data_IF_671256931163
#
_entry.id   IF_671256931163
#
_cell.length_a   1.000
_cell.length_b   1.000
_cell.length_c   1.000
_cell.angle_alpha   90.00
_cell.angle_beta   90.00
_cell.angle_gamma   90.00
#
_symmetry.space_group_name_H-M   'P 1'
#
loop_
_entity.id
_entity.type
_entity.pdbx_description
1 polymer ?
#
# COMPACT_ATOMS: atom_id res chain seq x y z
N UNK A 1 -23.71 14.45 5.97
CA UNK A 1 -23.06 13.28 6.00
C UNK A 1 -21.88 12.93 6.30
N UNK A 2 -20.86 12.53 7.04
CA UNK A 2 -19.58 12.33 7.10
C UNK A 2 -19.40 11.27 6.57
N UNK A 3 -18.35 10.68 5.92
CA UNK A 3 -18.16 9.19 5.70
C UNK A 3 -16.29 9.25 5.82
N UNK A 4 -16.29 8.09 5.19
CA UNK A 4 -14.40 7.20 5.35
C UNK A 4 -14.06 7.53 4.12
N UNK A 5 -12.52 7.56 3.70
CA UNK A 5 -11.79 6.96 2.61
C UNK A 5 -11.23 5.76 3.78
N UNK A 6 -10.56 4.68 2.71
CA UNK A 6 -10.36 3.65 3.29
C UNK A 6 -9.26 2.91 2.14
N UNK A 7 -7.88 2.88 2.48
CA UNK A 7 -7.17 1.98 1.88
C UNK A 7 -7.00 0.57 2.59
N UNK A 8 -6.68 -0.68 2.26
CA UNK A 8 -6.45 -1.45 2.80
C UNK A 8 -5.48 -2.30 2.00
N UNK A 9 -4.62 -1.86 2.29
CA UNK A 9 -3.07 -1.70 1.70
C UNK A 9 -2.28 -3.10 2.30
N UNK A 10 -1.91 -3.78 1.56
CA UNK A 10 -0.99 -4.68 1.74
C UNK A 10 0.27 -4.71 3.34
N UNK A 11 0.71 -3.67 3.37
CA UNK A 11 1.74 -3.24 4.98
C UNK A 11 0.81 -2.75 5.91
N UNK A 12 -0.07 -1.44 5.38
CA UNK A 12 -0.99 -0.75 6.38
C UNK A 12 -2.27 -0.77 5.93
N UNK A 13 -3.34 -0.44 6.69
CA UNK A 13 -4.76 -0.27 6.70
C UNK A 13 -4.78 1.33 6.71
N UNK A 14 -5.13 1.79 6.27
CA UNK A 14 -5.19 3.51 6.64
C UNK A 14 -7.25 3.61 6.19
N UNK A 15 -7.40 5.09 7.11
CA UNK A 15 -8.83 5.07 6.98
C UNK A 15 -8.61 6.59 7.59
N UNK A 16 -9.22 7.14 6.37
CA UNK A 16 -9.30 8.69 6.52
C UNK A 16 -10.86 9.00 6.33
N UNK A 17 -11.29 10.02 7.42
CA UNK A 17 -12.47 10.81 7.54
C UNK A 17 -12.62 11.58 7.47
N UNK A 18 -13.65 11.99 6.43
CA UNK A 18 -13.72 13.20 5.10
C UNK A 18 -13.45 14.49 6.37
N UNK A 19 -14.18 14.76 6.95
CA UNK A 19 -13.78 16.33 8.08
C UNK A 19 -12.45 16.12 9.16
N UNK A 20 -11.85 15.36 9.35
CA UNK A 20 -10.71 14.68 10.54
C UNK A 20 -9.70 14.25 9.98
N UNK A 21 -9.80 13.68 8.95
CA UNK A 21 -8.01 13.85 8.16
C UNK A 21 -8.24 12.14 8.79
N UNK A 22 -7.03 11.77 8.91
CA UNK A 22 -6.58 10.57 9.39
C UNK A 22 -6.92 9.80 10.56
N UNK A 23 -8.10 8.32 10.74
CA UNK A 23 -8.31 8.42 12.16
C UNK A 23 -8.12 6.77 12.83
N UNK A 24 -7.52 6.40 11.45
CA UNK A 24 -6.57 4.78 11.47
C UNK A 24 -5.55 4.72 10.92
N UNK A 25 -4.53 4.88 11.33
CA UNK A 25 -2.99 3.76 10.29
C UNK A 25 -2.41 2.70 11.15
N UNK A 26 -2.89 1.85 10.65
CA UNK A 26 -2.23 0.14 11.58
C UNK A 26 -2.09 -0.56 10.33
N UNK A 27 -0.82 -1.21 10.91
CA UNK A 27 0.17 -2.26 9.93
C UNK A 27 -1.48 -3.52 9.78
N UNK A 28 -1.41 -3.70 8.39
CA UNK A 28 -2.31 -4.94 8.04
C UNK A 28 -1.55 -6.55 8.26
N UNK A 29 -1.80 -6.57 9.69
CA UNK A 29 -1.53 -7.98 10.56
C UNK A 29 -2.25 -8.36 11.56
N UNK A 30 -3.00 -9.54 11.65
CA UNK A 30 -3.05 -10.33 12.74
C UNK A 30 -2.90 -11.55 13.45
N UNK A 31 -3.59 -11.33 14.88
CA UNK A 31 -2.84 -12.31 15.56
C UNK A 31 -3.98 -13.52 15.71
N UNK A 32 -3.43 -15.12 15.28
CA UNK A 32 -5.01 -15.72 15.31
C UNK A 32 -4.15 -17.06 16.36
N UNK A 33 -5.38 -18.04 16.49
CA UNK A 33 -4.85 -19.00 17.10
C UNK A 33 -4.64 -20.36 15.98
N UNK A 34 -3.78 -20.87 15.73
CA UNK A 34 -3.16 -22.23 14.77
C UNK A 34 -4.03 -23.06 14.80
N UNK A 35 -5.42 -23.41 15.32
CA UNK A 35 -6.11 -24.44 15.92
C UNK A 35 -7.49 -23.93 15.28
N UNK A 36 -7.74 -22.94 15.02
CA UNK A 36 -8.62 -22.09 14.38
C UNK A 36 -9.29 -22.84 13.04
N UNK A 37 -9.94 -23.35 12.72
CA UNK A 37 -10.57 -23.54 11.33
C UNK A 37 -10.71 -22.51 10.53
N UNK A 38 -10.53 -22.05 9.54
CA UNK A 38 -10.40 -21.28 8.54
C UNK A 38 -11.93 -20.35 8.19
N UNK A 39 -12.92 -21.86 8.48
CA UNK A 39 -14.13 -20.68 8.44
C UNK A 39 -14.96 -20.34 9.76
N UNK A 40 -14.09 -19.90 10.56
CA UNK A 40 -14.46 -19.21 11.91
C UNK A 40 -12.94 -18.25 12.55
N UNK A 41 -12.49 -18.01 11.97
CA UNK A 41 -11.08 -17.25 12.05
C UNK A 41 -11.33 -15.92 12.75
N UNK A 42 -11.29 -15.80 13.88
CA UNK A 42 -11.23 -14.84 14.68
C UNK A 42 -10.17 -14.21 15.56
N UNK A 43 -10.02 -12.72 14.66
CA UNK A 43 -8.62 -12.37 14.92
C UNK A 43 -8.48 -11.66 16.81
N UNK A 44 -7.18 -11.91 17.54
CA UNK A 44 -7.02 -12.39 19.04
C UNK A 44 -6.92 -10.49 18.81
N UNK A 45 -5.49 -10.27 17.98
CA UNK A 45 -5.28 -8.56 17.95
C UNK A 45 -4.97 -8.64 16.48
N UNK A 46 -5.13 -7.12 16.02
CA UNK A 46 -4.96 -6.71 14.80
C UNK A 46 -4.15 -5.51 14.87
N UNK A 47 -3.20 -4.90 14.06
CA UNK A 47 -2.80 -3.72 13.89
C UNK A 47 -1.19 -3.40 14.29
N UNK A 48 -0.69 -2.70 15.35
CA UNK A 48 0.35 -2.45 15.78
C UNK A 48 0.08 -3.16 16.82
N UNK A 49 -0.60 -3.76 17.92
CA UNK A 49 -0.43 -4.75 18.73
C UNK A 49 -0.47 -5.93 18.22
N UNK A 50 -1.08 -6.56 17.11
CA UNK A 50 -0.74 -7.79 16.09
C UNK A 50 0.92 -7.85 15.54
N UNK A 51 1.27 -6.54 15.26
CA UNK A 51 2.80 -6.07 14.92
C UNK A 51 3.97 -6.74 16.00
N UNK A 52 3.55 -6.32 17.09
CA UNK A 52 4.69 -6.69 18.35
C UNK A 52 4.71 -7.86 18.29
N UNK A 53 3.99 -8.87 17.96
CA UNK A 53 4.33 -10.63 18.11
C UNK A 53 4.61 -11.09 17.09
N UNK A 54 5.42 -10.50 16.24
CA UNK A 54 5.60 -10.99 15.00
C UNK A 54 6.88 -11.34 14.40
N UNK A 55 6.96 -12.47 14.87
CA UNK A 55 8.66 -13.61 15.31
C UNK A 55 8.50 -13.98 16.68
N UNK A 56 7.38 -13.86 17.23
CA UNK A 56 7.76 -13.80 19.05
C UNK A 56 6.18 -14.52 19.76
N UNK A 57 5.48 -15.11 18.47
CA UNK A 57 4.15 -15.89 19.17
C UNK A 57 4.00 -17.12 19.81
N UNK A 58 3.95 -17.28 20.88
CA UNK A 58 3.85 -18.72 21.13
C UNK A 58 3.65 -19.98 20.71
N UNK A 59 3.37 -20.72 21.43
CA UNK A 59 3.28 -22.54 20.45
C UNK A 59 1.53 -22.01 20.37
N UNK A 60 1.07 -22.44 19.85
CA UNK A 60 -0.81 -22.47 19.51
C UNK A 60 -1.34 -20.93 18.71
N UNK A 61 -0.03 -20.00 18.23
CA UNK A 61 -0.60 -18.45 18.07
C UNK A 61 0.73 -18.54 17.07
N UNK A 62 -0.14 -17.36 15.70
CA UNK A 62 0.59 -17.06 14.80
C UNK A 62 0.32 -15.70 14.33
N UNK A 63 1.28 -14.83 13.78
CA UNK A 63 0.89 -13.66 12.86
C UNK A 63 0.91 -14.09 11.32
N UNK A 64 -0.25 -13.23 11.30
CA UNK A 64 -1.18 -13.78 9.54
C UNK A 64 -1.32 -12.20 8.78
N UNK A 65 -0.38 -12.08 7.34
CA UNK A 65 -1.19 -10.99 7.04
C UNK A 65 -2.21 -11.33 6.24
N UNK A 66 -3.12 -10.55 6.29
CA UNK A 66 -4.75 -10.99 5.82
C UNK A 66 -4.47 -10.58 4.02
N UNK A 67 -3.95 -10.05 3.99
CA UNK A 67 -3.71 -9.32 1.75
C UNK A 67 -2.04 -9.95 1.94
N UNK A 68 -1.28 -9.92 0.79
CA UNK A 68 -0.25 -10.36 0.19
C UNK A 68 -0.01 -9.79 -1.26
N UNK A 69 0.53 -9.40 -1.52
CA UNK A 69 0.90 -9.02 -3.29
C UNK A 69 -0.09 -8.41 -3.37
N UNK A 70 -1.01 -7.33 -3.07
CA UNK A 70 -2.19 -6.46 -3.48
C UNK A 70 -3.34 -7.47 -3.64
N UNK A 71 -3.21 -8.78 -3.20
CA UNK A 71 -4.17 -9.66 -3.11
C UNK A 71 -5.12 -10.40 -1.82
N UNK A 72 -5.84 -10.49 -2.16
CA UNK A 72 -6.50 -11.48 -0.88
C UNK A 72 -6.27 -13.19 -1.40
N UNK A 73 -5.30 -13.41 -0.26
CA UNK A 73 -4.72 -15.25 -0.62
C UNK A 73 -6.00 -16.17 0.04
N UNK A 74 -6.39 -15.57 1.44
CA UNK A 74 -7.70 -15.98 2.13
C UNK A 74 -8.68 -15.01 2.45
N UNK A 75 -9.85 -15.21 1.95
CA UNK A 75 -11.19 -14.88 1.64
C UNK A 75 -11.70 -14.57 3.66
N UNK A 76 -11.61 -15.95 4.28
CA UNK A 76 -12.16 -15.56 5.43
C UNK A 76 -11.30 -14.67 6.40
N UNK A 77 -10.05 -15.09 5.91
CA UNK A 77 -8.66 -14.72 6.78
C UNK A 77 -8.87 -12.39 6.56
N UNK A 78 -9.31 -12.26 5.11
CA UNK A 78 -8.88 -11.22 5.01
C UNK A 78 -10.27 -10.09 5.63
N UNK A 79 -11.65 -11.57 4.95
CA UNK A 79 -13.07 -10.80 5.70
C UNK A 79 -12.66 -10.72 7.63
N UNK A 80 -12.08 -11.38 8.20
CA UNK A 80 -12.18 -11.52 9.86
C UNK A 80 -11.32 -10.26 10.25
N UNK A 81 -9.77 -9.70 9.26
CA UNK A 81 -9.00 -8.63 9.51
C UNK A 81 -9.84 -7.00 9.18
N UNK A 82 -10.68 -7.17 8.34
CA UNK A 82 -11.46 -6.16 8.13
C UNK A 82 -12.71 -5.67 8.93
N UNK A 83 -13.25 -6.75 8.94
CA UNK A 83 -14.32 -6.70 10.16
C UNK A 83 -13.73 -5.95 11.58
N UNK A 84 -12.98 -6.89 12.28
CA UNK A 84 -12.28 -6.51 13.04
C UNK A 84 -11.81 -5.02 13.21
N UNK A 85 -10.93 -4.70 12.04
CA UNK A 85 -10.06 -3.44 12.02
C UNK A 85 -11.39 -2.41 11.83
N UNK A 86 -12.09 -2.41 11.28
CA UNK A 86 -13.30 -1.40 10.68
C UNK A 86 -14.38 -1.53 12.05
N UNK A 87 -13.88 -2.07 12.53
CA UNK A 87 -15.25 -2.42 13.68
C UNK A 87 -14.59 -1.50 15.01
N UNK A 88 -13.23 -1.25 14.83
CA UNK A 88 -12.93 -0.42 15.76
C UNK A 88 -12.49 1.38 15.44
N UNK A 89 -13.02 1.97 14.10
CA UNK A 89 -13.25 2.93 14.06
C UNK A 89 -14.90 3.43 14.64
N UNK A 90 -15.80 2.24 14.70
CA UNK A 90 -17.34 2.10 15.03
C UNK A 90 -17.25 2.45 16.60
N UNK A 91 -16.22 1.78 17.56
CA UNK A 91 -16.59 1.39 19.12
C UNK A 91 -16.25 3.38 19.61
N UNK A 92 -15.83 4.23 18.87
CA UNK A 92 -15.73 5.55 19.13
C UNK A 92 -17.16 6.50 19.00
N UNK A 93 -17.76 6.01 18.30
CA UNK A 93 -18.82 7.31 17.38
C UNK A 93 -20.12 6.75 17.67
N UNK A 94 -21.03 8.11 18.81
CA UNK A 94 -22.40 7.65 19.01
C UNK A 94 -23.30 8.18 17.85
N UNK A 95 -22.83 8.32 16.64
CA UNK A 95 -23.96 8.18 15.33
C UNK A 95 -23.78 6.73 14.56
N UNK A 96 -24.66 5.84 15.26
CA UNK A 96 -25.12 4.68 14.41
C UNK A 96 -26.03 4.72 12.98
N UNK A 97 -26.00 5.96 12.32
CA UNK A 97 -26.11 6.52 10.88
C UNK A 97 -26.03 5.86 10.03
N UNK A 98 -26.04 5.45 9.08
CA UNK A 98 -25.88 5.02 7.94
C UNK A 98 -24.38 5.61 7.22
N UNK A 99 -23.24 4.95 7.22
CA UNK A 99 -22.24 5.53 7.31
C UNK A 99 -21.44 5.17 6.01
N UNK A 100 -21.23 6.20 5.16
CA UNK A 100 -20.62 6.21 3.82
C UNK A 100 -19.13 5.42 3.94
N UNK A 101 -18.55 5.01 2.91
CA UNK A 101 -17.36 5.00 2.52
C UNK A 101 -16.87 4.67 1.02
N UNK A 102 -15.76 5.51 0.88
CA UNK A 102 -15.09 4.98 -0.23
C UNK A 102 -14.15 3.98 0.12
N UNK A 103 -13.40 3.05 -1.04
CA UNK A 103 -12.68 2.01 -0.48
C UNK A 103 -11.79 2.16 -1.49
N UNK A 104 -10.51 2.40 -1.19
CA UNK A 104 -9.79 1.67 -2.39
C UNK A 104 -9.05 0.48 -2.75
N UNK A 105 -8.93 0.54 -4.28
CA UNK A 105 -8.82 -1.24 -4.47
C UNK A 105 -7.82 -0.98 -6.36
N UNK A 106 -6.81 -2.06 -5.85
CA UNK A 106 -6.18 -1.66 -6.95
C UNK A 106 -6.94 -2.06 -8.50
N UNK A 107 -6.25 -1.31 -9.34
CA UNK A 107 -6.56 -0.96 -10.75
C UNK A 107 -7.14 -2.25 -11.11
N UNK A 108 -6.48 -3.82 -10.88
CA UNK A 108 -6.62 -4.92 -11.10
C UNK A 108 -6.86 -5.82 -10.29
N UNK A 109 -7.83 -5.57 -9.55
CA UNK A 109 -8.49 -6.47 -8.34
C UNK A 109 -10.11 -6.64 -8.53
N UNK A 110 -9.86 -8.34 -8.93
CA UNK A 110 -10.72 -9.21 -9.02
C UNK A 110 -12.29 -9.05 -8.83
N UNK A 111 -13.38 -9.36 -9.68
CA UNK A 111 -14.72 -9.32 -9.29
C UNK A 111 -15.01 -9.62 -7.86
N UNK A 112 -14.09 -11.04 -7.43
CA UNK A 112 -14.51 -11.77 -6.42
C UNK A 112 -13.63 -10.96 -5.22
N UNK A 113 -12.82 -10.33 -5.18
CA UNK A 113 -11.80 -9.06 -4.32
C UNK A 113 -13.34 -8.35 -4.04
N UNK A 114 -13.29 -7.49 -4.59
CA UNK A 114 -14.19 -6.46 -4.81
C UNK A 114 -15.48 -6.66 -4.32
N UNK A 115 -16.72 -7.67 -4.14
CA UNK A 115 -17.49 -8.30 -3.67
C UNK A 115 -17.11 -8.66 -2.35
N UNK A 116 -15.57 -9.83 -1.86
CA UNK A 116 -15.93 -9.59 -0.63
C UNK A 116 -15.47 -8.58 0.41
N UNK A 117 -14.70 -7.42 -0.39
CA UNK A 117 -14.61 -5.92 0.65
C UNK A 117 -15.72 -5.52 0.60
N UNK A 118 -16.94 -5.26 -0.13
CA UNK A 118 -18.38 -4.84 0.04
C UNK A 118 -18.75 -5.70 1.35
N UNK A 119 -18.88 -6.57 1.24
CA UNK A 119 -19.40 -7.76 1.89
C UNK A 119 -19.10 -7.55 3.40
N UNK A 120 -17.32 -7.36 3.65
CA UNK A 120 -16.71 -7.33 4.58
C UNK A 120 -17.09 -5.82 5.43
N UNK A 121 -17.35 -4.87 4.70
CA UNK A 121 -17.10 -3.44 5.37
C UNK A 121 -18.85 -3.58 5.76
N UNK A 122 -20.19 -3.88 4.88
CA UNK A 122 -21.32 -4.26 5.30
C UNK A 122 -21.03 -4.99 6.65
N UNK A 123 -20.87 -6.00 6.68
CA UNK A 123 -20.55 -6.49 8.29
C UNK A 123 -19.93 -5.63 9.23
N UNK A 124 -18.83 -4.76 8.88
CA UNK A 124 -18.14 -3.54 10.03
C UNK A 124 -19.05 -2.69 10.18
N UNK A 125 -20.26 -2.76 9.25
CA UNK A 125 -21.59 -1.66 9.58
C UNK A 125 -20.89 -0.33 8.80
N UNK A 126 -20.32 -0.61 7.55
CA UNK A 126 -20.29 0.43 6.60
C UNK A 126 -21.32 0.29 5.32
N UNK A 127 -22.85 -0.09 5.52
CA UNK A 127 -23.88 0.28 4.64
C UNK A 127 -23.75 0.57 3.52
N UNK A 128 -22.78 1.47 3.28
CA UNK A 128 -23.28 2.43 1.83
C UNK A 128 -21.28 2.42 1.16
N UNK A 129 -21.04 1.67 1.28
CA UNK A 129 -19.80 1.16 0.42
C UNK A 129 -19.76 1.38 -0.99
N UNK A 130 -18.78 2.56 -1.74
CA UNK A 130 -18.39 2.25 -2.64
C UNK A 130 -17.07 2.00 -2.99
N UNK A 131 -16.24 1.54 -4.22
CA UNK A 131 -14.87 1.62 -4.38
C UNK A 131 -14.46 2.54 -5.52
N UNK A 132 -12.99 2.67 -5.51
CA UNK A 132 -12.34 3.93 -6.30
C UNK A 132 -11.66 3.05 -6.45
N UNK A 133 -10.60 2.96 -8.41
CA UNK A 133 -9.69 2.24 -8.20
C UNK A 133 -8.34 3.72 -7.52
N UNK A 134 -7.09 2.75 -6.69
CA UNK A 134 -6.51 3.44 -5.93
C UNK A 134 -5.92 4.33 -6.80
N UNK A 135 -5.36 4.00 -7.87
CA UNK A 135 -4.66 5.25 -8.39
C UNK A 135 -5.34 6.53 -8.94
N UNK A 136 -6.80 6.29 -9.30
CA UNK A 136 -7.83 7.73 -9.30
C UNK A 136 -7.94 7.84 -7.82
N UNK A 137 -7.99 7.57 -6.80
CA UNK A 137 -7.92 8.11 -5.02
C UNK A 137 -6.82 8.72 -4.93
N UNK A 138 -5.76 8.28 -5.10
CA UNK A 138 -4.07 8.81 -5.13
C UNK A 138 -3.83 9.86 -6.34
N UNK A 139 -4.43 10.44 -6.99
CA UNK A 139 -4.65 11.61 -7.95
C UNK A 139 -5.59 12.45 -7.43
N UNK A 140 -6.36 12.44 -7.11
CA UNK A 140 -7.55 13.35 -6.01
C UNK A 140 -6.95 14.11 -4.87
N UNK A 141 -6.02 13.38 -4.17
CA UNK A 141 -5.29 13.27 -3.01
C UNK A 141 -4.29 14.36 -3.21
N UNK A 142 -3.49 14.39 -4.37
CA UNK A 142 -2.54 14.89 -5.31
C UNK A 142 -3.45 16.40 -6.06
N UNK A 143 -4.38 16.37 -5.64
CA UNK A 143 -5.21 18.04 -6.34
C UNK A 143 -5.34 18.06 -7.78
N UNK A 144 -5.15 16.34 -8.24
CA UNK A 144 -5.67 16.17 -9.93
C UNK A 144 -7.37 16.06 -9.55
N UNK A 145 -7.28 16.42 -11.14
CA UNK A 145 -8.95 16.17 -11.37
C UNK A 145 -8.87 15.27 -12.40
N UNK A 146 -9.34 14.05 -12.39
CA UNK A 146 -9.43 13.02 -12.59
C UNK A 146 -10.33 12.75 -14.22
N UNK A 147 -11.78 13.86 -14.74
CA UNK A 147 -12.75 14.33 -15.46
C UNK A 147 -11.85 15.49 -16.47
N UNK A 148 -10.54 15.96 -16.37
CA UNK A 148 -9.92 16.88 -16.67
C UNK A 148 -9.83 16.19 -18.49
N UNK A 149 -10.14 16.88 -19.35
CA UNK A 149 -9.72 16.29 -21.48
C UNK A 149 -8.29 16.50 -21.39
N UNK A 150 -7.55 16.20 -19.81
CA UNK A 150 -6.06 16.20 -20.01
C UNK A 150 -5.38 14.67 -19.88
N UNK A 151 -4.46 14.42 -20.15
CA UNK A 151 -3.96 12.54 -19.79
C UNK A 151 -3.04 13.25 -18.75
N UNK A 152 -3.35 12.46 -17.63
CA UNK A 152 -2.63 12.19 -16.18
C UNK A 152 -1.52 10.85 -15.20
N UNK A 153 -0.30 10.72 -15.37
CA UNK A 153 -0.36 9.69 -14.72
C UNK A 153 0.60 9.80 -13.09
N UNK A 154 -0.23 8.64 -12.81
CA UNK A 154 0.57 7.86 -11.02
C UNK A 154 1.30 6.90 -11.04
N UNK A 155 2.41 6.70 -10.57
CA UNK A 155 2.83 5.97 -9.88
C UNK A 155 2.28 5.47 -8.54
N UNK A 156 1.81 4.07 -7.88
CA UNK A 156 1.88 3.56 -6.74
C UNK A 156 2.86 2.67 -6.06
N UNK A 157 3.73 3.62 -5.01
CA UNK A 157 4.93 1.84 -4.67
C UNK A 157 4.08 1.55 -3.39
N UNK A 158 3.65 0.29 -3.24
CA UNK A 158 2.96 0.18 -1.72
C UNK A 158 3.58 -1.25 -1.39
N UNK A 159 3.32 -1.83 -0.33
CA UNK A 159 3.71 -2.92 0.36
C UNK A 159 4.02 -4.20 -0.11
N UNK A 160 3.35 -4.87 -1.43
CA UNK A 160 3.54 -5.95 -2.24
C UNK A 160 3.23 -5.57 -3.14
N UNK A 161 2.68 -4.25 -3.94
CA UNK A 161 2.25 -4.43 -5.17
C UNK A 161 2.97 -2.51 -5.54
N UNK A 162 3.46 -2.27 -6.76
CA UNK A 162 4.19 -1.66 -7.55
C UNK A 162 2.73 -0.95 -8.66
N UNK A 163 2.54 0.30 -9.09
CA UNK A 163 1.32 0.29 -9.93
C UNK A 163 1.79 1.66 -10.80
N UNK A 164 1.62 1.60 -12.01
CA UNK A 164 1.25 2.64 -12.61
C UNK A 164 0.11 2.86 -13.59
N UNK A 165 -0.84 3.96 -13.47
CA UNK A 165 -1.65 4.63 -14.25
C UNK A 165 -2.22 5.42 -15.09
N UNK A 166 -2.59 5.57 -15.82
CA UNK A 166 -2.46 6.86 -16.79
C UNK A 166 -4.25 7.32 -17.52
N UNK A 167 -4.72 8.27 -16.81
CA UNK A 167 -6.36 8.16 -17.09
C UNK A 167 -6.67 9.25 -17.51
N UNK A 168 -7.77 9.48 -18.24
CA UNK A 168 -8.44 11.25 -19.07
C UNK A 168 -9.45 10.95 -19.41
N UNK A 169 -9.90 12.69 -18.92
CA UNK A 169 -11.65 12.47 -19.06
C UNK A 169 -12.45 11.23 -18.12
N UNK A 170 -12.19 10.82 -17.41
CA UNK A 170 -13.19 9.85 -16.61
C UNK A 170 -12.70 8.28 -16.95
N UNK A 171 -11.63 8.09 -17.33
CA UNK A 171 -11.37 6.83 -18.02
C UNK A 171 -9.71 5.96 -18.52
N UNK A 172 -9.96 5.17 -17.51
CA UNK A 172 -8.16 4.89 -17.76
C UNK A 172 -7.96 4.47 -19.26
N UNK A 173 -6.92 5.29 -19.50
CA UNK A 173 -5.94 4.73 -20.79
C UNK A 173 -4.81 3.37 -20.33
N UNK A 174 -4.21 3.36 -19.91
CA UNK A 174 -3.12 2.23 -19.50
C UNK A 174 -3.09 2.12 -18.40
N UNK A 175 -2.74 0.59 -18.03
CA UNK A 175 -2.56 0.39 -16.57
C UNK A 175 -1.98 -1.03 -16.48
N UNK A 176 -0.48 -0.14 -15.32
CA UNK A 176 0.52 -1.86 -15.26
C UNK A 176 1.08 -1.88 -14.13
N UNK A 177 0.67 -3.15 -13.16
CA UNK A 177 1.16 -3.08 -11.96
C UNK A 177 2.00 -4.76 -11.76
N UNK A 178 2.59 -4.50 -10.75
CA UNK A 178 3.71 -5.92 -10.62
C UNK A 178 3.85 -6.35 -9.13
N UNK A 179 4.23 -7.42 -8.90
CA UNK A 179 4.28 -7.89 -7.37
C UNK A 179 5.65 -7.75 -6.82
N UNK A 180 6.21 -6.31 -7.63
CA UNK A 180 7.69 -6.32 -6.93
C UNK A 180 7.70 -4.58 -6.00
N UNK A 181 7.39 -4.71 -4.67
CA UNK A 181 7.12 -3.91 -3.80
C UNK A 181 7.95 -3.71 -2.82
N UNK A 182 7.66 -3.01 -1.47
CA UNK A 182 8.34 -3.07 -0.14
C UNK A 182 8.24 -4.44 0.25
N UNK A 183 7.97 -5.43 -0.09
CA UNK A 183 7.87 -6.36 0.78
C UNK A 183 9.06 -7.53 0.17
N UNK A 184 9.47 -6.95 -1.31
CA UNK A 184 10.82 -7.43 -1.44
C UNK A 184 11.27 -6.79 -1.69
N UNK A 185 11.46 -5.48 -1.23
CA UNK A 185 12.86 -4.68 -0.68
C UNK A 185 13.16 -5.34 0.58
N UNK A 186 12.16 -5.26 1.71
CA UNK A 186 12.53 -6.09 3.12
C UNK A 186 13.24 -7.91 2.85
N UNK A 187 12.33 -7.96 1.98
CA UNK A 187 12.81 -9.90 1.63
C UNK A 187 14.78 -9.57 1.48
N UNK A 188 14.96 -8.93 0.44
CA UNK A 188 16.32 -8.62 -0.59
C UNK A 188 17.37 -8.18 0.66
N UNK A 189 17.05 -7.07 1.96
CA UNK A 189 17.69 -6.80 2.59
C UNK A 189 17.80 -8.12 4.00
N UNK A 190 16.55 -8.60 4.05
CA UNK A 190 16.71 -10.04 5.40
C UNK A 190 18.49 -10.75 4.53
N UNK A 191 17.82 -10.86 2.98
CA UNK A 191 19.06 -11.70 2.35
C UNK A 191 20.50 -11.04 2.30
N UNK A 192 20.35 -10.11 2.16
CA UNK A 192 22.29 -9.17 2.25
C UNK A 192 22.30 -9.14 3.14
N UNK A 193 21.58 -8.75 4.38
CA UNK A 193 22.59 -8.64 5.71
C UNK A 193 22.55 -10.52 6.35
N UNK A 194 21.88 -11.08 5.57
CA UNK A 194 22.42 -13.16 6.11
C UNK A 194 24.17 -13.14 5.02
N UNK A 195 23.59 -12.57 4.17
CA UNK A 195 24.87 -12.96 3.05
C UNK A 195 26.15 -12.19 3.38
N UNK A 196 26.06 -10.95 3.50
CA UNK A 196 27.32 -10.33 3.64
C UNK A 196 27.60 -9.73 5.16
N UNK A 197 26.82 -9.83 5.97
CA UNK A 197 27.10 -9.26 7.25
C UNK A 197 27.10 -10.58 8.28
N UNK A 198 26.84 -11.52 7.66
CA UNK A 198 26.47 -13.32 8.37
C UNK A 198 25.65 -12.95 9.66
N UNK A 199 24.62 -12.08 9.35
CA UNK A 199 23.56 -11.76 10.35
C UNK A 199 22.15 -12.04 10.53
N UNK A 200 21.97 -12.67 11.35
CA UNK A 200 20.63 -13.38 11.32
C UNK A 200 19.73 -11.93 11.80
N UNK A 201 18.72 -11.70 11.35
CA UNK A 201 17.13 -10.58 11.62
C UNK A 201 16.13 -11.33 11.36
N UNK A 202 15.22 -10.90 12.07
CA UNK A 202 13.66 -10.89 11.94
C UNK A 202 13.28 -10.00 11.06
N UNK A 203 11.83 -10.60 10.02
CA UNK A 203 11.24 -9.56 9.60
C UNK A 203 11.34 -8.19 9.72
N UNK A 204 10.27 -8.23 10.79
CA UNK A 204 10.46 -6.04 11.16
C UNK A 204 11.76 -5.46 11.47
N UNK A 205 12.86 -6.34 11.70
CA UNK A 205 14.38 -5.37 11.91
C UNK A 205 15.12 -5.42 10.28
N UNK A 206 14.59 -6.24 9.47
CA UNK A 206 14.81 -6.05 7.79
C UNK A 206 13.78 -4.84 7.45
N UNK A 207 12.86 -4.68 7.89
CA UNK A 207 11.94 -3.54 7.89
C UNK A 207 11.86 -2.08 8.12
N UNK A 208 12.51 -2.14 9.43
CA UNK A 208 12.95 -1.01 10.27
C UNK A 208 14.33 -0.85 9.80
N UNK A 209 15.26 -1.39 9.09
CA UNK A 209 16.43 -0.98 8.17
C UNK A 209 15.99 -0.01 6.93
N UNK A 210 15.26 -0.99 6.28
CA UNK A 210 14.30 -0.52 5.34
C UNK A 210 14.08 0.78 4.94
N UNK A 211 13.33 1.47 5.85
CA UNK A 211 12.36 2.86 6.86
C UNK A 211 13.57 4.20 7.12
N UNK A 212 14.61 3.27 7.98
CA UNK A 212 15.64 4.58 8.23
C UNK A 212 16.38 4.79 6.47
N UNK A 213 16.53 4.52 5.48
CA UNK A 213 16.97 5.11 4.75
C UNK A 213 16.49 6.09 4.10
N UNK A 214 15.21 6.18 4.20
CA UNK A 214 14.39 7.24 3.90
C UNK A 214 14.35 8.46 4.89
N UNK A 215 15.19 8.37 6.39
CA UNK A 215 15.72 8.99 7.41
C UNK A 215 17.36 10.01 7.14
N UNK A 216 17.33 11.11 6.47
CA UNK A 216 18.81 12.28 6.24
C UNK A 216 19.54 12.59 7.59
N UNK A 217 18.77 11.69 8.51
CA UNK A 217 20.00 12.50 9.58
C UNK A 217 21.04 11.73 10.37
N UNK A 218 21.21 10.47 9.66
CA UNK A 218 22.33 9.62 10.26
C UNK A 218 22.78 8.67 8.72
N UNK A 219 24.01 9.00 8.49
CA UNK A 219 25.15 8.23 7.11
C UNK A 219 24.75 6.97 7.83
N UNK A 220 24.81 6.39 8.67
CA UNK A 220 25.25 4.86 9.38
C UNK A 220 24.40 4.56 10.81
N UNK A 221 23.95 3.25 11.12
CA UNK A 221 23.08 3.01 11.93
C UNK A 221 23.64 1.88 12.29
N UNK A 222 23.19 1.07 13.92
CA UNK A 222 23.48 -0.22 14.40
C UNK A 222 22.16 -1.00 13.90
N UNK A 223 22.58 -2.18 13.58
CA UNK A 223 21.45 -3.48 13.23
C UNK A 223 21.82 -4.55 14.32
N UNK A 224 20.89 -4.94 15.15
CA UNK A 224 21.25 -6.27 15.86
C UNK A 224 20.75 -7.25 15.79
N UNK A 225 21.48 -8.31 15.57
CA UNK A 225 20.40 -10.09 15.29
C UNK A 225 21.69 -11.01 15.83
N UNK A 226 21.56 -12.20 14.87
CA UNK A 226 22.18 -13.56 15.28
C UNK A 226 23.35 -13.36 14.70
N UNK A 227 24.80 -13.64 14.84
CA UNK A 227 25.49 -13.93 14.14
C UNK A 227 25.12 -15.95 13.65
N UNK A 228 24.96 -15.70 12.21
CA UNK A 228 24.54 -16.90 11.73
C UNK A 228 25.91 -17.95 11.73
N UNK A 229 26.75 -18.35 12.32
CA UNK A 229 27.36 -19.39 12.47
C UNK A 229 27.58 -19.54 14.02
N UNK A 230 27.30 -18.91 14.79
CA UNK A 230 27.46 -19.22 16.61
C UNK A 230 26.54 -19.20 16.87
N UNK A 231 25.14 -18.42 16.13
CA UNK A 231 23.78 -18.51 16.83
C UNK A 231 23.59 -17.12 18.37
N UNK A 232 25.09 -16.79 18.22
CA UNK A 232 24.84 -15.30 19.37
C UNK A 232 24.57 -13.81 18.82
N UNK A 233 24.41 -13.27 20.00
CA UNK A 233 23.73 -11.71 19.41
C UNK A 233 24.62 -11.24 18.91
N UNK A 234 24.57 -10.65 17.87
CA UNK A 234 26.05 -9.74 17.21
C UNK A 234 25.44 -8.32 17.08
N UNK A 235 26.13 -7.30 16.89
CA UNK A 235 25.67 -5.80 16.31
C UNK A 235 26.75 -5.83 14.72
N UNK A 236 25.96 -5.23 14.07
CA UNK A 236 26.49 -4.58 12.52
C UNK A 236 26.38 -3.56 12.81
N UNK A 237 27.06 -2.41 11.99
CA UNK A 237 26.93 -1.00 11.40
C UNK A 237 26.33 -1.31 9.78
N UNK A 238 25.60 -0.90 9.52
CA UNK A 238 25.56 -0.56 8.33
C UNK A 238 25.49 0.83 7.81
N UNK A 239 26.33 1.68 6.94
CA UNK A 239 26.17 2.46 5.59
C UNK A 239 24.32 2.90 5.18
N UNK A 240 24.05 3.91 5.02
CA UNK A 240 22.74 4.16 4.47
C UNK A 240 22.75 3.98 2.90
N UNK A 241 24.31 4.35 2.28
CA UNK A 241 24.52 3.98 0.85
C UNK A 241 24.81 2.04 0.70
N UNK A 242 25.03 1.73 1.32
CA UNK A 242 24.97 0.17 1.50
C UNK A 242 23.71 -0.39 1.48
N UNK A 243 23.08 0.21 1.97
CA UNK A 243 21.23 -0.40 2.22
C UNK A 243 21.09 0.14 0.85
N UNK A 244 20.86 1.36 0.23
CA UNK A 244 20.35 1.65 -0.95
C UNK A 244 21.23 0.77 -2.19
N UNK A 245 22.17 0.31 -2.50
CA UNK A 245 22.86 -0.34 -3.19
C UNK A 245 22.66 -1.93 -2.94
N UNK A 246 21.99 -2.71 -2.05
CA UNK A 246 21.49 -3.65 -1.68
C UNK A 246 20.16 -4.06 -2.22
N UNK A 247 19.34 -2.64 -2.16
CA UNK A 247 17.70 -2.44 -2.61
C UNK A 247 17.65 -2.04 -4.02
N UNK A 248 18.60 -1.99 -5.33
CA UNK A 248 19.00 -1.58 -6.47
C UNK A 248 18.55 -2.21 -6.95
N UNK A 249 19.10 -3.67 -7.06
CA UNK A 249 18.23 -4.73 -7.81
C UNK A 249 16.45 -4.82 -8.08
N UNK A 250 16.22 -4.45 -6.98
CA UNK A 250 14.79 -5.14 -6.94
C UNK A 250 13.96 -3.70 -7.32
N UNK A 251 14.84 -2.17 -6.91
CA UNK A 251 14.52 -1.15 -7.30
C UNK A 251 14.36 -0.76 -8.87
N UNK A 252 15.83 -1.62 -10.03
CA UNK A 252 15.90 -1.16 -10.72
C UNK A 252 14.31 -2.47 -11.63
N UNK A 253 14.46 -3.24 -10.63
CA UNK A 253 13.12 -4.27 -11.23
C UNK A 253 11.76 -3.99 -11.30
N UNK A 254 11.30 -2.81 -10.71
CA UNK A 254 10.13 -1.99 -10.45
C UNK A 254 10.38 -1.34 -11.29
N UNK A 255 10.98 -0.24 -11.46
CA UNK A 255 11.48 0.62 -12.38
C UNK A 255 10.82 0.21 -13.69
N UNK A 256 12.14 -0.40 -14.35
CA UNK A 256 11.51 -1.54 -15.61
C UNK A 256 10.05 -1.85 -15.84
N UNK A 257 9.94 -2.76 -15.03
CA UNK A 257 8.70 -3.34 -15.04
C UNK A 257 7.66 -2.35 -15.34
N UNK A 258 7.94 -0.96 -14.54
CA UNK A 258 6.45 0.08 -14.90
C UNK A 258 7.15 1.32 -16.34
N UNK A 259 7.75 0.90 -16.58
CA UNK A 259 8.33 1.61 -17.60
C UNK A 259 7.27 1.26 -19.18
N UNK A 260 7.44 -0.40 -19.00
CA UNK A 260 6.91 -0.94 -20.48
C UNK A 260 5.36 -0.13 -20.63
N UNK A 261 4.76 0.51 -19.40
CA UNK A 261 3.48 1.24 -19.39
C UNK A 261 3.06 2.58 -20.49
N UNK A 262 4.64 3.02 -21.27
CA UNK A 262 4.73 4.29 -22.14
C UNK A 262 4.20 3.71 -23.68
N UNK A 263 4.84 2.15 -23.84
CA UNK A 263 4.52 2.13 -25.42
C UNK A 263 3.43 1.95 -26.01
N UNK A 264 2.47 1.96 -25.35
CA UNK A 264 1.17 2.10 -26.14
C UNK A 264 0.50 3.48 -25.14
N UNK A 265 1.13 4.66 -25.69
CA UNK A 265 0.53 5.74 -25.06
C UNK A 265 0.41 6.50 -26.54
N UNK A 266 -0.82 7.20 -26.49
CA UNK A 266 -1.09 8.57 -27.90
C UNK A 266 -0.16 9.42 -27.22
N UNK A 267 0.15 9.83 -28.33
CA UNK A 267 1.41 10.74 -28.27
C UNK A 267 1.11 12.25 -27.46
N UNK A 268 -0.45 12.75 -27.72
CA UNK A 268 -1.02 13.61 -26.67
C UNK A 268 -1.31 13.37 -25.53
N UNK A 269 -1.12 12.33 -25.53
CA UNK A 269 -1.05 11.94 -23.72
C UNK A 269 -0.13 11.95 -23.03
N UNK A 270 0.87 11.50 -24.48
CA UNK A 270 2.50 11.25 -23.61
C UNK A 270 3.05 13.20 -23.51
N UNK A 271 2.73 13.79 -24.60
CA UNK A 271 2.53 15.48 -24.25
C UNK A 271 2.31 16.07 -23.12
N UNK A 272 1.12 16.28 -22.81
CA UNK A 272 0.06 16.26 -21.45
C UNK A 272 1.37 15.95 -20.26
N UNK A 273 1.71 14.35 -20.40
CA UNK A 273 2.55 14.07 -19.27
C UNK A 273 3.48 14.88 -18.91
N UNK A 274 4.13 14.97 -20.14
CA UNK A 274 5.19 15.86 -20.33
C UNK A 274 5.58 17.15 -19.28
N UNK A 275 4.29 17.74 -20.10
CA UNK A 275 3.87 19.26 -19.52
C UNK A 275 3.57 19.06 -17.68
N UNK A 276 2.87 17.92 -17.03
CA UNK A 276 1.96 18.22 -16.09
C UNK A 276 3.22 16.84 -15.34
N UNK A 277 3.48 16.30 -15.16
CA UNK A 277 4.68 15.63 -14.93
C UNK A 277 3.87 14.18 -14.20
N UNK A 278 4.92 13.11 -13.48
CA UNK A 278 4.03 11.84 -13.51
C UNK A 278 4.06 12.23 -11.41
N UNK A 279 3.03 12.19 -11.00
CA UNK A 279 2.90 11.47 -9.26
C UNK A 279 2.86 10.48 -8.69
N UNK A 280 3.73 10.25 -7.73
CA UNK A 280 4.23 9.21 -7.10
C UNK A 280 3.52 9.08 -5.55
N UNK A 281 2.78 8.15 -4.96
CA UNK A 281 2.61 8.00 -4.17
C UNK A 281 2.95 6.54 -3.26
N UNK A 282 2.67 6.16 -2.30
CA UNK A 282 2.52 4.72 -1.55
C UNK A 282 4.28 4.72 -0.85
N UNK A 283 4.45 3.99 0.08
CA UNK A 283 5.16 3.99 1.17
C UNK A 283 6.95 3.91 0.66
N UNK A 284 6.76 3.00 -1.10
CA UNK A 284 7.92 2.57 -1.24
C UNK A 284 8.85 3.75 -2.08
N UNK A 285 7.89 4.66 -2.52
CA UNK A 285 8.49 6.37 -2.68
C UNK A 285 9.25 7.05 -1.84
N UNK A 286 9.43 6.66 -0.76
CA UNK A 286 9.80 7.24 0.75
C UNK A 286 11.59 6.83 0.69
N UNK A 287 11.97 5.75 -0.48
CA UNK A 287 13.20 5.32 -0.83
C UNK A 287 13.54 6.64 -1.24
N UNK A 288 15.54 6.95 -0.92
CA UNK A 288 16.21 7.86 -1.14
C UNK A 288 16.52 7.96 -2.84
N UNK A 289 16.28 8.82 -2.83
CA UNK A 289 16.53 9.09 -4.59
C UNK A 289 16.18 7.89 -5.48
N UNK A 290 14.50 7.45 -5.16
CA UNK A 290 13.39 6.67 -5.96
C UNK A 290 13.16 7.50 -6.82
N UNK A 291 12.62 8.93 -6.49
CA UNK A 291 11.96 9.82 -7.34
C UNK A 291 12.84 10.19 -8.61
N UNK A 292 14.32 10.26 -8.40
CA UNK A 292 15.10 10.50 -9.69
C UNK A 292 15.65 9.14 -10.57
N UNK A 293 15.66 7.83 -9.94
CA UNK A 293 15.38 6.76 -10.71
C UNK A 293 14.12 6.71 -11.80
N UNK A 294 13.15 7.37 -11.20
CA UNK A 294 12.00 7.28 -11.71
C UNK A 294 12.02 8.63 -12.67
N UNK A 295 12.14 9.60 -12.62
CA UNK A 295 12.57 10.54 -13.47
C UNK A 295 13.82 10.06 -14.97
N UNK A 296 14.74 9.19 -14.93
CA UNK A 296 16.00 8.97 -15.48
C UNK A 296 15.09 7.76 -16.74
N UNK A 297 13.82 7.02 -15.79
CA UNK A 297 13.26 5.98 -16.52
C UNK A 297 12.17 6.39 -17.28
N UNK A 298 11.69 7.21 -17.13
CA UNK A 298 10.40 7.53 -17.55
C UNK A 298 10.42 8.85 -18.97
N UNK A 299 12.20 9.54 -17.98
CA UNK A 299 12.19 10.54 -18.95
C UNK A 299 11.02 12.01 -18.46
N UNK A 300 10.07 12.00 -17.66
CA UNK A 300 9.15 13.03 -17.03
C UNK A 300 9.38 13.17 -15.71
N UNK A 301 9.12 14.79 -15.10
CA UNK A 301 9.54 14.99 -14.27
C UNK A 301 8.42 14.50 -12.79
N UNK A 302 9.35 14.16 -12.23
CA UNK A 302 8.55 13.01 -10.59
C UNK A 302 8.21 14.25 -9.91
N UNK A 303 6.56 14.05 -9.51
CA UNK A 303 6.42 15.11 -8.05
C UNK A 303 6.28 13.66 -7.01
N UNK A 304 6.53 13.92 -6.02
CA UNK A 304 5.94 13.46 -4.18
C UNK A 304 4.98 13.72 -4.02
N UNK A 305 4.14 12.95 -3.86
CA UNK A 305 3.10 13.39 -2.42
C UNK A 305 3.41 13.54 -1.57
N UNK A 306 2.89 14.97 -0.59
CA UNK A 306 2.78 15.37 0.56
C UNK A 306 2.89 14.48 1.57
N UNK A 307 2.04 13.08 1.33
CA UNK A 307 1.78 12.39 1.93
C UNK A 307 1.44 10.78 1.81
N UNK A 308 2.65 10.43 1.16
CA UNK A 308 2.52 9.46 0.28
C UNK A 308 1.77 7.93 0.83
N UNK A 309 1.97 7.86 2.46
CA UNK A 309 1.21 6.62 3.11
C UNK A 309 -0.17 7.04 3.15
N UNK A 310 -0.80 8.39 3.28
CA UNK A 310 -1.96 7.77 3.65
C UNK A 310 -2.96 8.62 2.55
N UNK A 311 -2.05 8.83 1.29
CA UNK A 311 -2.63 9.25 -0.20
C UNK A 311 -3.89 8.48 -0.74
N UNK A 312 -3.84 7.60 -0.89
CA UNK A 312 -4.91 6.84 -1.32
C UNK A 312 -6.03 7.38 -0.32
N UNK A 313 -6.49 6.69 0.76
CA UNK A 313 -6.83 6.89 1.87
C UNK A 313 -7.82 8.11 1.91
N UNK A 314 -6.98 9.38 1.75
CA UNK A 314 -7.18 10.99 1.70
C UNK A 314 -8.13 10.97 0.68
N UNK A 315 -7.28 10.71 -0.37
CA UNK A 315 -8.19 10.79 -2.25
C UNK A 315 -9.36 9.56 -2.25
N UNK A 316 -9.87 8.71 -1.17
CA UNK A 316 -10.59 7.96 -1.66
C UNK A 316 -11.86 8.50 0.15
N UNK A 317 -11.66 9.37 0.47
CA UNK A 317 -12.40 10.09 1.30
C UNK A 317 -12.92 11.54 0.71
N UNK A 318 -12.01 12.08 0.32
CA UNK A 318 -12.03 13.11 -0.95
C UNK A 318 -13.19 13.14 -2.14
N UNK A 319 -13.22 11.69 -2.62
CA UNK A 319 -14.32 11.31 -3.36
C UNK A 319 -15.79 11.53 -2.55
N UNK A 320 -15.90 11.48 -1.44
CA UNK A 320 -17.14 11.89 -0.77
C UNK A 320 -18.06 12.85 -1.27
N UNK A 321 -17.00 14.00 -1.79
CA UNK A 321 -17.56 14.95 -1.83
C UNK A 321 -17.63 15.67 -4.00
N UNK A 322 -17.50 14.51 -4.55
CA UNK A 322 -16.68 14.18 -5.84
C UNK A 322 -17.62 12.89 -6.05
N UNK A 323 -18.90 12.68 -6.58
CA UNK A 323 -19.52 11.72 -6.77
C UNK A 323 -19.35 11.54 -8.11
N UNK A 324 -19.58 12.40 -9.22
CA UNK A 324 -19.54 13.08 -10.51
C UNK A 324 -17.81 11.69 -10.85
N UNK A 325 -16.73 12.01 -9.75
CA UNK A 325 -15.56 10.88 -10.03
C UNK A 325 -16.06 9.24 -9.75
N UNK A 326 -16.41 9.25 -8.73
CA UNK A 326 -16.88 7.77 -8.31
C UNK A 326 -18.05 7.36 -9.55
N UNK A 327 -19.16 7.45 -9.99
CA UNK A 327 -19.78 7.51 -11.26
C UNK A 327 -19.27 7.26 -12.66
N UNK A 328 -17.97 8.24 -12.90
CA UNK A 328 -17.04 7.68 -14.03
C UNK A 328 -16.34 6.60 -13.80
N UNK A 329 -15.62 6.25 -12.77
CA UNK A 329 -14.91 4.77 -12.45
C UNK A 329 -15.34 3.95 -11.65
N UNK A 330 -17.09 4.10 -11.65
CA UNK A 330 -17.66 2.48 -11.48
C UNK A 330 -18.03 1.70 -12.33
N UNK A 331 -17.87 1.93 -13.29
CA UNK A 331 -17.66 0.86 -14.93
C UNK A 331 -16.16 0.06 -14.53
N UNK A 332 -15.07 0.80 -14.56
CA UNK A 332 -13.67 0.50 -14.92
C UNK A 332 -13.25 -0.88 -13.64
N UNK A 333 -14.23 -0.63 -12.26
CA UNK A 333 -14.30 -1.50 -11.31
C UNK A 333 -15.15 -2.65 -11.97
N UNK A 334 -15.63 -3.15 -12.51
CA UNK A 334 -16.46 -4.24 -13.11
C UNK A 334 -16.28 -4.92 -14.58
N UNK A 335 -15.12 -3.82 -14.93
CA UNK A 335 -14.77 -4.58 -16.49
C UNK A 335 -13.10 -5.58 -16.16
N UNK A 336 -12.66 -5.44 -15.73
CA UNK A 336 -11.40 -6.57 -15.55
C UNK A 336 -11.69 -7.87 -15.30
N UNK A 337 -12.14 -8.78 -16.91
CA UNK A 337 -12.33 -9.94 -16.74
C UNK A 337 -11.52 -10.52 -17.55
#
# INVERSE_FOLDING_TARGET
>A
MSGFGIDLGTANTVVCHQRRGVVLDEPSIMVVRTDDHAKHLTPLMVGHEARQLTGRCPAGYATMRPLHDGVIIDLEAARAFIVATLSRINAHSWHRLQRHAVIGVPAGATALERRALLEAADEAGLRRTKLIPEPIAGALACGINPLEPRAHMVIDIGGGTSEVSVFCFGGMLTHRSCRVAGDEMTLALYQYLRSQHQLIVGELTAETVKCRVADESSPSFVVQGLDSATGRPRLATLSVNEVVEALAPTVDGIVAALANCLDNLPPEAVNDIQEEGVWAFGGGTLLRGFDKLLEDAFSFPVRLAERPLTCVAEGAASCLDHPEVLSAFDGEVTEAA
#
